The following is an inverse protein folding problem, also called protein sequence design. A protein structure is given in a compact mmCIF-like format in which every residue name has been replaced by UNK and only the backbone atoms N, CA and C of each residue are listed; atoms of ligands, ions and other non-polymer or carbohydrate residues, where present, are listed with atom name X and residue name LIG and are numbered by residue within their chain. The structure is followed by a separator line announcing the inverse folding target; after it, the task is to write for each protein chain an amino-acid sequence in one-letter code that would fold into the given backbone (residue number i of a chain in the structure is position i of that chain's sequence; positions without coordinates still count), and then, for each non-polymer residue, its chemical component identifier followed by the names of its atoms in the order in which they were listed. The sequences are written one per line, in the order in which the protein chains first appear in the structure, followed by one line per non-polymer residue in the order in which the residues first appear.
data_IF_722316645197
#
_entry.id   IF_722316645197
#
_cell.length_a   1.000
_cell.length_b   1.000
_cell.length_c   1.000
_cell.angle_alpha   90.00
_cell.angle_beta   90.00
_cell.angle_gamma   90.00
#
_symmetry.space_group_name_H-M   'P 1'
#
loop_
_entity.id
_entity.type
_entity.pdbx_description
1 polymer ?
#
# COMPACT_ATOMS: atom_id res chain seq x y z
N UNK A 1 -12.53 -8.63 24.72
CA UNK A 1 -11.29 -7.97 25.19
C UNK A 1 -10.95 -7.69 23.64
N UNK A 2 -9.93 -6.28 23.27
CA UNK A 2 -9.32 -6.20 21.62
C UNK A 2 -8.26 -6.86 21.88
N UNK A 3 -8.01 -7.42 20.69
CA UNK A 3 -6.79 -8.14 20.40
C UNK A 3 -5.39 -6.72 20.58
N UNK A 4 -4.51 -7.17 20.67
CA UNK A 4 -3.39 -6.18 21.17
C UNK A 4 -2.20 -6.89 19.93
N UNK A 5 -1.72 -6.52 18.88
CA UNK A 5 -1.01 -6.92 17.63
C UNK A 5 0.25 -5.32 17.80
N UNK A 6 1.25 -5.98 17.58
CA UNK A 6 2.49 -5.39 17.24
C UNK A 6 2.89 -5.60 15.64
N UNK A 7 2.82 -4.58 14.73
CA UNK A 7 3.63 -4.69 13.58
C UNK A 7 5.47 -4.29 13.54
N UNK A 8 6.17 -5.22 12.86
CA UNK A 8 7.38 -4.08 12.73
C UNK A 8 7.39 -3.73 11.40
N UNK A 9 8.26 -2.64 11.47
CA UNK A 9 8.39 -1.28 10.39
C UNK A 9 7.20 -0.73 10.07
N UNK A 10 7.63 0.77 9.54
CA UNK A 10 6.25 1.41 8.86
C UNK A 10 5.80 1.11 7.14
N UNK A 11 6.43 0.88 6.69
CA UNK A 11 6.26 1.07 5.26
C UNK A 11 4.92 0.53 4.59
N UNK A 12 4.49 1.13 3.92
CA UNK A 12 3.36 0.63 3.09
C UNK A 12 2.20 -0.23 3.81
N UNK A 13 3.80 -1.75 3.56
CA UNK A 13 2.51 -3.12 4.00
C UNK A 13 2.70 -3.10 5.57
N UNK A 14 3.44 -2.19 6.88
CA UNK A 14 3.07 -2.56 7.64
C UNK A 14 1.88 -1.60 7.95
N UNK A 15 2.00 -0.59 7.52
CA UNK A 15 0.88 0.85 7.67
C UNK A 15 -0.93 0.14 7.22
N UNK A 16 -0.92 -0.67 6.14
CA UNK A 16 -1.93 -1.20 5.32
C UNK A 16 -2.69 -2.06 6.55
N UNK A 17 -1.67 -2.98 7.03
CA UNK A 17 -1.79 -4.20 8.04
C UNK A 17 -2.30 -3.64 9.55
N UNK A 18 -1.45 -2.74 9.88
CA UNK A 18 -2.10 -1.63 10.82
C UNK A 18 -3.56 -1.09 11.07
N UNK A 19 -3.82 -0.23 9.46
CA UNK A 19 -4.99 0.38 9.69
C UNK A 19 -6.20 -0.93 9.55
N UNK A 20 -5.88 -2.14 8.94
CA UNK A 20 -7.13 -3.23 8.50
C UNK A 20 -7.40 -3.36 10.04
N UNK A 21 -6.04 -3.61 10.84
CA UNK A 21 -6.37 -4.58 12.30
C UNK A 21 -6.93 -3.42 13.37
N UNK A 22 -6.79 -2.40 12.78
CA UNK A 22 -7.55 -0.98 13.71
C UNK A 22 -9.17 -1.28 13.06
N UNK A 23 -9.33 -1.45 12.10
CA UNK A 23 -10.71 -0.98 11.70
C UNK A 23 -11.78 -2.32 11.84
N UNK A 24 -10.56 -3.93 12.45
CA UNK A 24 -11.36 -4.90 13.08
C UNK A 24 -11.58 -4.71 14.49
N UNK A 25 -10.91 -3.53 14.92
CA UNK A 25 -11.01 -3.47 16.18
C UNK A 25 -9.88 -3.88 16.96
N UNK A 26 -9.05 -4.09 16.90
CA UNK A 26 -7.40 -4.18 17.19
C UNK A 26 -7.27 -3.04 18.11
N UNK A 27 -6.06 -3.30 18.66
CA UNK A 27 -5.35 -2.57 19.30
C UNK A 27 -3.58 -2.38 18.85
N UNK A 28 -3.64 -1.56 18.02
CA UNK A 28 -2.49 -1.84 17.04
C UNK A 28 -1.29 -0.89 17.33
N UNK A 29 0.18 -1.66 17.92
CA UNK A 29 1.24 -0.76 17.80
C UNK A 29 2.52 -0.79 17.11
N UNK A 30 2.71 -0.15 16.28
CA UNK A 30 4.27 -0.67 15.19
C UNK A 30 5.40 -0.02 16.14
N UNK A 31 6.53 -0.55 16.06
CA UNK A 31 7.54 -0.44 16.24
C UNK A 31 8.60 -0.36 15.01
N UNK A 32 9.14 0.96 14.37
CA UNK A 32 10.38 1.21 13.94
C UNK A 32 11.28 1.35 14.29
N UNK A 33 11.98 1.11 13.31
CA UNK A 33 13.92 1.24 14.25
C UNK A 33 14.53 2.44 13.67
N UNK A 34 13.70 3.24 12.90
CA UNK A 34 14.14 4.39 12.37
C UNK A 34 13.64 5.69 13.29
N UNK A 35 14.36 6.89 13.10
CA UNK A 35 13.43 7.96 13.82
C UNK A 35 12.43 8.47 12.52
N UNK A 36 11.73 9.61 13.52
CA UNK A 36 10.60 9.90 13.14
C UNK A 36 10.86 10.22 11.20
N UNK A 37 11.57 10.78 11.12
CA UNK A 37 12.30 11.87 9.88
C UNK A 37 12.71 10.53 8.62
N UNK A 38 12.69 9.65 9.17
CA UNK A 38 13.17 8.47 8.15
C UNK A 38 12.55 7.17 7.73
N UNK A 39 11.37 7.38 9.00
CA UNK A 39 10.97 6.27 8.76
C UNK A 39 10.07 6.14 7.19
N UNK A 40 9.22 5.20 7.29
CA UNK A 40 8.27 4.62 6.15
C UNK A 40 9.05 4.19 5.40
N UNK A 41 10.44 2.97 5.52
CA UNK A 41 11.58 2.26 4.68
C UNK A 41 11.77 2.72 3.37
N UNK A 42 11.49 1.58 2.36
CA UNK A 42 11.29 1.47 0.78
C UNK A 42 10.52 2.61 0.62
N UNK A 43 9.57 2.21 0.65
CA UNK A 43 7.76 3.81 0.33
C UNK A 43 8.15 4.81 0.16
N UNK A 44 8.95 5.44 1.01
CA UNK A 44 9.27 7.32 0.92
C UNK A 44 9.88 7.23 -0.26
N UNK A 45 11.11 6.27 -0.89
CA UNK A 45 11.57 5.85 -2.05
C UNK A 45 11.57 5.79 -3.46
N UNK A 46 10.18 5.05 -3.60
CA UNK A 46 9.22 4.91 -4.70
C UNK A 46 8.68 6.12 -5.46
N UNK A 47 8.57 5.82 -6.68
CA UNK A 47 7.24 6.62 -7.34
C UNK A 47 5.68 6.82 -7.25
N UNK A 48 5.68 6.32 -5.74
CA UNK A 48 4.41 5.86 -5.41
C UNK A 48 3.56 5.18 -6.13
N UNK A 49 3.96 4.59 -7.53
CA UNK A 49 2.96 4.14 -8.73
C UNK A 49 2.48 2.52 -8.02
N UNK A 50 1.26 2.05 -8.20
CA UNK A 50 0.52 1.25 -8.13
C UNK A 50 -0.04 0.45 -9.36
N UNK A 51 0.16 -0.89 -9.14
CA UNK A 51 -0.10 -1.32 -10.46
C UNK A 51 -1.08 -2.15 -10.11
N UNK A 52 -2.58 -2.06 -10.63
CA UNK A 52 -3.99 -2.61 -10.30
C UNK A 52 -4.92 -2.60 -11.26
N UNK A 53 -5.93 -3.35 -11.36
CA UNK A 53 -6.59 -4.34 -12.41
C UNK A 53 -7.87 -2.71 -12.37
N UNK A 54 -7.92 -2.38 -13.68
CA UNK A 54 -9.51 -1.60 -14.37
C UNK A 54 -9.58 -1.48 -15.54
N UNK A 55 -11.14 -1.81 -16.10
CA UNK A 55 -11.34 -1.89 -16.88
C UNK A 55 -11.67 -0.62 -18.18
N UNK A 56 -11.74 0.38 -17.40
CA UNK A 56 -12.25 1.81 -18.14
C UNK A 56 -11.68 3.05 -17.15
N UNK A 57 -11.53 4.21 -17.74
CA UNK A 57 -10.97 5.34 -17.14
C UNK A 57 -12.27 5.30 -15.66
N UNK A 58 -13.67 5.45 -16.03
CA UNK A 58 -14.57 6.12 -14.85
C UNK A 58 -14.55 4.82 -13.31
N UNK A 59 -13.20 3.96 -14.17
CA UNK A 59 -12.97 3.15 -12.56
C UNK A 59 -11.97 3.52 -11.95
N UNK A 60 -11.45 4.34 -12.62
CA UNK A 60 -10.19 5.30 -11.85
C UNK A 60 -11.03 6.75 -11.23
N UNK A 61 -11.97 7.58 -11.65
CA UNK A 61 -12.31 8.72 -11.28
C UNK A 61 -12.63 8.46 -9.52
N UNK A 62 -12.97 7.31 -8.71
CA UNK A 62 -12.95 7.04 -7.41
C UNK A 62 -11.84 7.31 -6.48
N UNK A 63 -10.43 7.17 -7.19
CA UNK A 63 -9.40 6.94 -6.97
C UNK A 63 -8.85 8.35 -6.92
N UNK A 64 -9.42 9.28 -7.61
CA UNK A 64 -8.23 10.52 -7.94
C UNK A 64 -8.57 11.34 -7.04
N UNK A 65 -7.80 12.38 -6.81
CA UNK A 65 -7.22 13.78 -5.87
C UNK A 65 -8.24 14.41 -6.33
N UNK A 66 -8.45 15.24 -7.72
CA UNK A 66 -9.28 15.47 -8.54
C UNK A 66 -9.70 14.98 -9.66
N UNK A 67 -10.91 14.40 -8.79
CA UNK A 67 -11.93 14.05 -10.66
C UNK A 67 -12.50 14.81 -11.52
N UNK A 68 -12.39 15.78 -11.32
CA UNK A 68 -13.10 17.01 -12.05
C UNK A 68 -12.57 18.02 -13.22
N UNK A 69 -10.81 16.93 -12.58
CA UNK A 69 -9.99 17.92 -13.94
C UNK A 69 -10.38 17.55 -15.35
N UNK A 70 -10.27 18.44 -15.73
CA UNK A 70 -10.66 19.08 -17.00
C UNK A 70 -9.57 17.94 -18.28
N UNK A 71 -8.55 17.67 -17.65
CA UNK A 71 -7.72 16.82 -18.86
C UNK A 71 -7.87 15.28 -18.92
N UNK A 72 -8.67 14.72 -17.85
CA UNK A 72 -9.13 13.85 -17.68
C UNK A 72 -9.88 13.18 -19.00
N UNK A 73 -10.90 14.52 -19.16
CA UNK A 73 -11.97 14.13 -20.57
C UNK A 73 -10.48 14.41 -21.80
N UNK A 74 -9.96 14.17 -21.94
CA UNK A 74 -8.80 14.38 -22.75
C UNK A 74 -7.84 12.87 -22.87
N UNK A 75 -8.20 11.93 -22.31
CA UNK A 75 -7.59 11.29 -21.61
C UNK A 75 -7.64 9.85 -21.66
N UNK A 76 -7.06 8.64 -22.56
CA UNK A 76 -7.37 7.74 -22.82
C UNK A 76 -6.43 7.17 -21.85
N UNK A 77 -7.37 5.74 -20.49
CA UNK A 77 -6.45 5.55 -19.91
C UNK A 77 -6.64 3.77 -20.18
N UNK A 78 -6.91 3.61 -21.13
CA UNK A 78 -7.33 2.33 -21.76
C UNK A 78 -7.75 1.23 -20.32
N UNK A 79 -7.34 0.02 -20.38
CA UNK A 79 -8.21 -1.15 -19.31
C UNK A 79 -6.99 -1.92 -19.01
N UNK A 80 -6.85 -2.60 -17.77
CA UNK A 80 -5.54 -3.21 -17.65
C UNK A 80 -6.33 -4.89 -16.62
N UNK A 81 -6.52 -5.34 -17.82
CA UNK A 81 -7.71 -6.86 -17.23
C UNK A 81 -6.62 -7.70 -16.30
N UNK A 82 -7.51 -8.36 -15.39
CA UNK A 82 -6.74 -9.63 -14.68
C UNK A 82 -6.09 -10.86 -15.89
N UNK A 83 -6.57 -11.00 -17.16
CA UNK A 83 -5.62 -11.75 -17.87
C UNK A 83 -4.22 -11.19 -18.33
N UNK A 84 -4.36 -9.80 -18.69
CA UNK A 84 -3.15 -9.11 -19.18
C UNK A 84 -2.12 -8.95 -17.70
N UNK A 85 -2.63 -8.48 -16.27
CA UNK A 85 -1.58 -8.66 -15.22
C UNK A 85 -0.98 -10.31 -14.95
N UNK A 86 -2.09 -11.25 -15.24
CA UNK A 86 -1.37 -11.88 -14.94
C UNK A 86 -0.34 -12.29 -15.76
N UNK A 87 -0.37 -12.56 -17.36
CA UNK A 87 0.47 -12.17 -18.16
C UNK A 87 1.51 -11.79 -18.26
N UNK A 88 1.46 -10.81 -17.65
CA UNK A 88 2.79 -9.61 -17.29
C UNK A 88 3.20 -9.94 -16.26
N UNK A 89 2.67 -11.02 -14.99
CA UNK A 89 3.21 -11.83 -14.22
C UNK A 89 3.85 -12.94 -14.91
N UNK A 90 3.67 -13.76 -15.09
CA UNK A 90 4.10 -15.20 -16.02
C UNK A 90 5.10 -14.82 -16.71
N UNK A 91 5.33 -13.43 -17.18
CA UNK A 91 6.59 -13.27 -18.22
C UNK A 91 7.35 -12.61 -17.40
N UNK A 92 7.55 -12.23 -16.06
CA UNK A 92 8.45 -11.65 -15.44
C UNK A 92 8.66 -13.06 -14.14
N UNK A 93 8.13 -14.25 -13.80
CA UNK A 93 7.99 -15.23 -13.44
C UNK A 93 8.86 -16.35 -14.41
N UNK A 94 9.35 -16.08 -15.41
CA UNK A 94 10.27 -17.17 -16.24
C UNK A 94 9.49 -17.80 -16.85
N UNK A 95 7.89 -18.02 -17.11
CA UNK A 95 6.53 -18.74 -17.13
C UNK A 95 6.09 -19.93 -16.30
N UNK A 96 6.67 -19.65 -15.15
CA UNK A 96 6.89 -20.43 -14.06
C UNK A 96 4.86 -19.67 -13.80
N UNK A 97 4.06 -21.15 -12.95
CA UNK A 97 2.80 -20.62 -12.43
C UNK A 97 3.07 -19.50 -11.43
N UNK A 98 1.40 -18.59 -11.51
CA UNK A 98 1.37 -17.78 -10.63
C UNK A 98 1.15 -18.57 -9.30
N UNK A 99 1.92 -18.12 -8.27
CA UNK A 99 1.38 -17.89 -6.58
C UNK A 99 0.43 -17.64 -6.38
N UNK A 100 -0.06 -18.42 -5.30
CA UNK A 100 -1.64 -17.81 -4.40
C UNK A 100 -1.29 -16.12 -3.98
N UNK A 101 -0.63 -15.82 -3.59
CA UNK A 101 0.02 -14.03 -3.62
C UNK A 101 -0.25 -13.45 -4.80
N UNK A 102 0.33 -13.99 -5.32
CA UNK A 102 0.29 -13.06 -6.96
C UNK A 102 -1.23 -13.39 -7.59
N UNK A 103 -1.76 -14.33 -7.53
CA UNK A 103 -3.47 -14.21 -7.75
C UNK A 103 -4.07 -13.55 -7.13
N UNK A 104 -3.80 -13.59 -5.88
CA UNK A 104 -4.71 -12.49 -4.51
C UNK A 104 -4.39 -11.28 -4.81
N UNK A 105 -3.20 -10.44 -5.49
CA UNK A 105 -2.58 -9.48 -5.60
C UNK A 105 -4.00 -8.89 -7.15
N UNK A 106 -3.67 -10.12 -8.07
CA UNK A 106 -4.46 -9.68 -9.10
C UNK A 106 -5.82 -9.14 -9.19
N UNK A 107 -6.54 -10.43 -8.25
CA UNK A 107 -7.51 -10.44 -7.58
C UNK A 107 -8.57 -9.18 -6.87
N UNK A 108 -7.31 -8.89 -6.17
CA UNK A 108 -8.08 -8.04 -4.68
C UNK A 108 -7.74 -6.14 -5.39
N UNK A 109 -6.57 -6.32 -5.98
CA UNK A 109 -6.00 -4.91 -6.17
C UNK A 109 -6.81 -3.75 -6.25
N UNK A 110 -7.80 -4.07 -7.12
CA UNK A 110 -8.86 -2.65 -7.57
C UNK A 110 -9.34 -2.18 -6.57
N UNK A 111 -10.34 -3.38 -5.69
CA UNK A 111 -10.51 -3.23 -4.16
C UNK A 111 -9.79 -2.45 -3.29
N UNK A 112 -8.37 -2.70 -3.18
CA UNK A 112 -7.61 -2.37 -2.35
C UNK A 112 -7.27 -0.86 -2.58
N UNK A 113 -7.25 -0.57 -4.21
CA UNK A 113 -7.14 0.68 -4.48
C UNK A 113 -8.41 1.71 -3.53
N UNK A 114 -9.63 0.75 -3.85
CA UNK A 114 -10.67 1.97 -3.44
C UNK A 114 -10.69 1.95 -1.73
N UNK A 115 -10.14 1.04 -0.87
CA UNK A 115 -9.68 0.65 0.41
C UNK A 115 -9.02 2.07 0.85
N UNK A 116 -7.79 2.07 0.21
CA UNK A 116 -6.64 3.26 0.23
C UNK A 116 -7.16 4.68 0.09
N UNK A 117 -8.16 4.86 -0.88
CA UNK A 117 -9.23 6.29 -1.35
C UNK A 117 -9.99 6.18 -0.84
N UNK A 118 -10.67 5.41 0.23
CA UNK A 118 -11.56 5.12 1.97
C UNK A 118 -10.86 5.87 2.90
N UNK A 119 -9.42 5.83 3.12
CA UNK A 119 -8.70 6.63 4.22
C UNK A 119 -7.86 7.51 3.56
N UNK A 120 -8.41 8.52 3.18
CA UNK A 120 -8.14 9.65 2.45
C UNK A 120 -6.40 9.18 1.09
N UNK A 121 -5.86 8.09 1.07
CA UNK A 121 -5.06 7.99 0.18
C UNK A 121 -5.21 8.81 -1.04
N UNK A 122 -4.76 9.67 -1.59
CA UNK A 122 -5.26 10.08 -3.30
C UNK A 122 -4.08 9.79 -4.26
N UNK A 123 -4.38 9.50 -4.80
CA UNK A 123 -3.80 9.24 -6.55
C UNK A 123 -3.80 10.56 -7.53
N UNK A 124 -3.21 10.61 -8.17
CA UNK A 124 -3.25 11.18 -10.05
C UNK A 124 -2.55 10.27 -10.74
N UNK A 125 -2.87 10.35 -11.78
CA UNK A 125 -2.31 10.07 -13.50
C UNK A 125 -0.89 10.47 -13.50
N UNK A 126 -0.43 9.41 -13.65
CA UNK A 126 0.88 9.30 -14.15
C UNK A 126 1.28 10.08 -15.28
N UNK A 127 1.11 11.46 -16.02
CA UNK A 127 1.32 11.70 -17.56
C UNK A 127 2.50 11.52 -18.12
N UNK A 128 3.56 12.06 -17.00
CA UNK A 128 4.88 12.27 -17.81
C UNK A 128 5.57 10.93 -18.15
N UNK A 129 5.06 9.76 -17.14
CA UNK A 129 5.94 8.70 -17.54
C UNK A 129 5.36 7.37 -17.91
N UNK A 130 3.19 7.85 -18.04
CA UNK A 130 3.21 6.44 -18.35
C UNK A 130 1.80 7.09 -19.33
N UNK A 131 2.30 7.75 -20.09
CA UNK A 131 1.09 8.35 -21.12
C UNK A 131 1.94 8.93 -22.46
N UNK A 132 1.62 8.97 -23.66
CA UNK A 132 2.03 9.94 -24.46
C UNK A 132 0.66 10.65 -24.97
N UNK A 133 1.37 11.65 -25.91
CA UNK A 133 -0.11 12.29 -26.35
C UNK A 133 -0.29 12.36 -28.24
N UNK A 134 -1.28 12.27 -28.47
CA UNK A 134 -1.50 11.65 -29.94
C UNK A 134 -3.14 12.36 -30.00
N UNK A 135 -2.97 13.27 -31.27
CA UNK A 135 -4.09 13.61 -31.83
C UNK A 135 -4.76 14.74 -30.29
N UNK A 136 -3.89 15.35 -29.39
CA UNK A 136 -4.54 16.23 -28.55
C UNK A 136 -4.84 15.50 -27.56
N UNK A 137 -4.77 14.09 -27.48
CA UNK A 137 -5.22 12.97 -26.27
C UNK A 137 -4.25 12.48 -25.79
N UNK A 138 -4.20 12.36 -24.01
CA UNK A 138 -3.40 11.38 -23.56
C UNK A 138 -3.57 10.39 -23.38
N UNK A 139 -2.46 9.06 -24.42
CA UNK A 139 -2.58 7.54 -24.15
C UNK A 139 -2.05 6.80 -23.20
N UNK A 140 -2.44 6.28 -22.40
CA UNK A 140 -2.00 5.34 -21.32
C UNK A 140 -1.09 4.60 -22.03
N UNK A 141 -0.30 3.94 -21.30
CA UNK A 141 0.32 2.61 -22.02
C UNK A 141 -0.21 1.44 -20.95
N UNK A 142 -0.84 1.33 -19.96
CA UNK A 142 -1.88 0.97 -19.08
C UNK A 142 -0.31 -0.03 -18.05
N UNK A 143 -1.46 -0.41 -17.02
CA UNK A 143 -1.29 -1.07 -15.82
C UNK A 143 -0.22 -0.14 -14.66
N UNK A 144 0.35 0.49 -14.78
CA UNK A 144 0.84 1.76 -13.89
C UNK A 144 0.08 3.23 -14.48
N UNK A 145 -0.88 3.48 -13.92
CA UNK A 145 -2.09 4.54 -14.45
C UNK A 145 -1.84 5.40 -13.20
N UNK A 146 -1.66 5.03 -12.56
CA UNK A 146 -1.65 6.10 -11.24
C UNK A 146 -0.52 6.14 -9.62
N UNK A 147 -0.48 7.12 -9.26
CA UNK A 147 0.71 7.10 -8.11
C UNK A 147 -0.14 7.78 -7.34
N UNK A 148 0.49 8.12 -6.48
CA UNK A 148 0.20 8.92 -4.96
C UNK A 148 0.53 10.37 -5.23
N UNK A 149 -0.36 11.06 -4.61
CA UNK A 149 -0.12 12.31 -4.89
C UNK A 149 1.42 12.39 -3.52
N UNK A 150 2.21 12.89 -4.28
CA UNK A 150 3.61 13.23 -3.20
C UNK A 150 4.92 12.21 -3.94
N UNK A 151 3.97 11.17 -4.75
CA UNK A 151 4.81 9.94 -4.83
C UNK A 151 5.16 8.81 -3.24
N UNK A 152 6.44 8.13 -3.11
CA UNK A 152 6.76 7.40 -1.83
C UNK A 152 6.16 8.46 -0.83
N UNK A 153 6.97 9.51 -0.56
CA UNK A 153 6.39 10.54 0.21
C UNK A 153 5.39 10.34 1.03
N UNK A 154 4.43 11.32 -0.23
CA UNK A 154 3.16 11.16 0.01
C UNK A 154 2.24 10.25 0.58
N UNK A 155 2.77 8.88 -0.23
CA UNK A 155 2.08 7.58 0.15
C UNK A 155 1.87 7.17 1.64
N UNK A 156 3.39 7.33 1.74
CA UNK A 156 3.72 7.07 3.42
C UNK A 156 3.26 7.64 4.79
N UNK A 157 3.29 9.03 4.01
CA UNK A 157 2.22 10.50 5.12
C UNK A 157 0.62 10.22 5.01
N UNK A 158 0.10 9.96 4.12
CA UNK A 158 -1.05 10.00 4.12
C UNK A 158 -1.57 8.30 4.74
N UNK A 159 -0.57 7.41 5.01
CA UNK A 159 -1.24 5.92 4.98
C UNK A 159 -1.26 6.13 6.82
N UNK A 160 -0.09 6.80 6.95
CA UNK A 160 0.54 7.21 8.70
C UNK A 160 -0.63 7.80 9.58
N UNK A 161 -1.10 9.17 8.18
CA UNK A 161 -1.78 10.17 9.20
C UNK A 161 -3.37 9.26 9.10
N UNK A 162 -3.79 7.96 8.02
CA UNK A 162 -4.66 7.45 8.59
C UNK A 162 -4.54 6.36 9.43
N UNK A 163 -3.88 5.85 10.02
CA UNK A 163 -3.41 4.74 10.98
C UNK A 163 -3.41 5.89 11.99
N UNK A 164 -3.05 6.85 12.70
CA UNK A 164 -3.28 7.39 13.68
C UNK A 164 -4.39 7.61 13.70
N UNK A 165 -5.26 8.55 12.68
CA UNK A 165 -6.73 8.68 12.78
C UNK A 165 -7.08 7.66 13.67
N UNK A 166 -7.19 6.56 13.24
CA UNK A 166 -7.82 5.30 13.90
C UNK A 166 -7.51 4.65 15.19
N UNK A 167 -6.72 5.39 16.04
CA UNK A 167 -6.16 5.09 17.13
C UNK A 167 -5.15 4.49 17.33
N UNK A 168 -4.34 4.27 16.06
CA UNK A 168 -3.04 3.24 16.17
C UNK A 168 -1.61 4.19 16.40
N UNK A 169 -1.09 3.51 17.74
CA UNK A 169 0.86 3.95 18.02
C UNK A 169 1.87 3.61 17.30
N UNK A 170 2.61 4.21 16.98
CA UNK A 170 3.98 4.15 16.45
C UNK A 170 5.31 4.81 17.38
N UNK A 171 6.12 3.64 17.56
CA UNK A 171 7.07 4.17 18.63
C UNK A 171 8.51 3.72 17.45
N UNK A 172 8.99 5.15 16.92
CA UNK A 172 10.33 5.22 16.45
C UNK A 172 11.42 5.09 17.33
N UNK A 173 12.80 4.89 16.81
CA UNK A 173 13.91 4.13 17.43
C UNK A 173 13.75 2.95 17.99
N UNK A 174 13.24 2.24 17.72
CA UNK A 174 12.80 0.83 18.28
C UNK A 174 13.21 -0.19 17.37
N UNK A 175 14.26 -0.71 17.55
CA UNK A 175 14.74 -1.52 16.66
C UNK A 175 14.33 -2.90 17.33
N UNK A 176 13.54 -3.71 16.66
CA UNK A 176 13.13 -5.16 17.20
C UNK A 176 14.30 -6.14 16.78
N UNK A 177 14.85 -6.98 17.53
CA UNK A 177 15.86 -8.05 17.67
C UNK A 177 15.44 -9.63 17.61
N UNK A 178 13.99 -9.70 18.17
CA UNK A 178 14.16 -11.36 18.32
C UNK A 178 12.68 -11.28 18.81
N UNK A 179 11.98 -12.50 18.17
CA UNK A 179 10.34 -12.90 18.94
C UNK A 179 10.73 -13.33 20.08
N UNK A 180 9.71 -13.06 20.89
CA UNK A 180 9.01 -13.99 21.66
C UNK A 180 8.58 -15.19 21.44
N UNK A 181 9.11 -16.24 22.13
CA UNK A 181 8.12 -17.74 21.55
C UNK A 181 7.86 -18.26 22.86
N UNK A 182 6.85 -18.81 23.25
CA UNK A 182 6.22 -19.54 24.23
C UNK A 182 5.57 -20.51 23.54
N UNK A 183 6.38 -21.48 24.07
CA UNK A 183 5.77 -23.12 23.29
C UNK A 183 5.82 -22.65 21.28
N UNK A 184 4.86 -22.86 21.04
CA UNK A 184 4.80 -22.70 19.57
C UNK A 184 4.11 -21.73 19.12
N UNK A 185 3.86 -20.62 20.00
CA UNK A 185 3.31 -19.74 19.57
C UNK A 185 4.62 -18.28 19.92
N UNK A 186 3.89 -17.38 18.85
CA UNK A 186 4.80 -15.77 19.17
C UNK A 186 4.08 -15.22 19.94
N UNK A 187 4.53 -14.61 21.15
CA UNK A 187 3.81 -14.02 21.73
C UNK A 187 4.31 -12.28 22.34
N UNK A 188 4.95 -12.38 21.54
CA UNK A 188 5.46 -10.88 21.39
C UNK A 188 6.67 -10.50 20.74
N UNK A 189 7.82 -9.26 21.05
CA UNK A 189 8.95 -9.34 20.38
C UNK A 189 10.07 -8.58 21.60
N UNK A 190 11.56 -8.37 20.96
CA UNK A 190 11.97 -7.77 21.99
C UNK A 190 12.88 -6.98 20.97
N UNK A 191 13.23 -5.92 22.43
CA UNK A 191 14.27 -4.88 21.66
C UNK A 191 15.50 -4.52 22.26
N UNK A 192 16.51 -3.95 22.30
CA UNK A 192 17.39 -3.91 23.40
C UNK A 192 17.01 -3.73 24.42
N UNK A 193 15.74 -2.74 24.95
CA UNK A 193 15.50 -2.39 26.00
C UNK A 193 14.62 -2.94 26.49
N UNK A 194 13.63 -3.44 26.30
CA UNK A 194 12.50 -3.63 26.22
C UNK A 194 11.07 -5.40 25.86
N UNK A 195 10.66 -5.72 26.26
CA UNK A 195 9.55 -6.84 25.98
C UNK A 195 8.55 -5.95 25.47
N UNK A 196 8.22 -6.47 24.33
CA UNK A 196 6.04 -5.67 24.11
C UNK A 196 5.83 -7.26 23.54
N UNK A 197 4.56 -7.41 24.55
CA UNK A 197 3.84 -8.95 24.61
C UNK A 197 2.55 -8.34 23.61
N UNK A 198 1.99 -8.93 22.88
CA UNK A 198 0.94 -8.90 21.72
C UNK A 198 0.14 -10.30 22.02
N UNK A 199 -1.22 -10.43 21.25
CA UNK A 199 -1.92 -11.49 20.73
C UNK A 199 -1.21 -11.96 19.26
N UNK A 200 -0.52 -11.25 18.41
CA UNK A 200 0.01 -11.50 17.16
C UNK A 200 0.85 -10.09 16.98
N UNK A 201 2.33 -11.11 16.31
CA UNK A 201 3.02 -10.26 15.65
C UNK A 201 3.10 -10.11 14.48
N UNK A 202 2.90 -9.12 13.24
CA UNK A 202 3.34 -8.86 11.56
C UNK A 202 4.72 -8.27 11.91
N UNK A 203 5.17 -9.53 10.66
CA UNK A 203 6.73 -8.72 10.06
C UNK A 203 6.97 -8.04 8.89
#
# INVERSE_FOLDING_TARGET
MSKKLIIVGSGNAALCAGISALEKGATVKILEKANEYLAGGNTKYTAGAMRFVYNNGEELKPLLKDPNDPKLEKTNFGKYSKEKFSEDLLNFNDGKPLTIEQKTLINESYETMKWLASHDVKFEPIYQRQSFEKDGKFIFWGGLTLASKNEGVGLFDQELEAFKKLGGEIEYETPVTELIKEEAKIIGVKTKDNNFIADAVIL
#
